data_IF_703602999570
#
_entry.id   IF_703602999570
#
_cell.length_a   1.000
_cell.length_b   1.000
_cell.length_c   1.000
_cell.angle_alpha   90.00
_cell.angle_beta   90.00
_cell.angle_gamma   90.00
#
_symmetry.space_group_name_H-M   'P 1'
#
loop_
_entity.id
_entity.type
_entity.pdbx_description
1 polymer ?
#
# COMPACT_ATOMS: atom_id res chain seq x y z
N UNK A 1 39.40 -5.15 -50.84
CA UNK A 1 38.70 -4.02 -49.88
C UNK A 1 37.37 -4.31 -49.56
N UNK A 2 37.15 -5.50 -48.55
CA UNK A 2 35.50 -5.21 -47.79
C UNK A 2 35.01 -4.56 -46.28
N UNK A 3 34.20 -3.98 -46.36
CA UNK A 3 33.24 -3.27 -46.12
C UNK A 3 33.31 -3.41 -44.38
N UNK A 4 34.05 -2.71 -43.36
CA UNK A 4 33.70 -2.19 -42.14
C UNK A 4 32.66 -2.17 -41.49
N UNK A 5 31.49 -1.54 -41.99
CA UNK A 5 30.69 -1.12 -42.00
C UNK A 5 29.55 -1.70 -41.15
N UNK A 6 29.49 -2.95 -41.51
CA UNK A 6 28.39 -3.75 -41.15
C UNK A 6 28.28 -4.29 -39.79
N UNK A 7 29.66 -4.59 -38.91
CA UNK A 7 29.17 -5.35 -37.93
C UNK A 7 28.77 -4.37 -36.36
N UNK A 8 28.81 -3.26 -36.72
CA UNK A 8 28.49 -2.15 -35.82
C UNK A 8 26.94 -2.16 -35.41
N UNK A 9 26.33 -2.05 -36.35
CA UNK A 9 24.75 -1.93 -36.33
C UNK A 9 24.04 -3.42 -35.26
N UNK A 10 24.68 -4.36 -35.73
CA UNK A 10 23.84 -5.67 -34.62
C UNK A 10 24.23 -5.46 -33.19
N UNK A 11 25.29 -4.44 -32.80
CA UNK A 11 25.52 -4.81 -31.50
C UNK A 11 24.78 -3.42 -30.58
N UNK A 12 24.02 -2.52 -31.11
CA UNK A 12 23.56 -1.58 -30.87
C UNK A 12 22.21 -1.98 -29.86
N UNK A 13 21.26 -3.00 -30.40
CA UNK A 13 20.19 -3.09 -30.62
C UNK A 13 19.78 -4.41 -29.53
N UNK A 14 20.59 -4.71 -29.30
CA UNK A 14 20.98 -5.51 -27.74
C UNK A 14 20.96 -4.44 -26.40
N UNK A 15 21.33 -3.57 -26.41
CA UNK A 15 21.74 -2.53 -24.93
C UNK A 15 20.69 -1.65 -25.39
N UNK A 16 20.02 -1.35 -26.74
CA UNK A 16 19.04 -0.68 -26.37
C UNK A 16 17.25 -1.25 -25.71
N UNK A 17 17.39 -2.18 -26.29
CA UNK A 17 16.34 -2.92 -25.44
C UNK A 17 16.39 -3.27 -24.25
N UNK A 18 17.54 -3.56 -23.44
CA UNK A 18 17.85 -3.95 -21.95
C UNK A 18 17.74 -2.15 -21.11
N UNK A 19 17.88 -1.45 -21.56
CA UNK A 19 17.67 0.28 -21.36
C UNK A 19 16.17 0.48 -20.71
N UNK A 20 15.87 0.41 -22.40
CA UNK A 20 14.17 0.46 -22.51
C UNK A 20 13.89 -0.14 -21.53
N UNK A 21 14.18 -1.89 -20.88
CA UNK A 21 13.49 -2.98 -20.18
C UNK A 21 13.79 -2.30 -18.25
N UNK A 22 14.95 -1.50 -18.12
CA UNK A 22 15.21 -1.01 -17.05
C UNK A 22 14.61 0.36 -16.66
N UNK A 23 13.84 1.38 -17.94
CA UNK A 23 13.59 2.19 -17.54
C UNK A 23 11.84 1.76 -17.52
N UNK A 24 11.52 0.47 -18.17
CA UNK A 24 9.99 0.12 -17.39
C UNK A 24 9.90 -0.02 -16.24
N UNK A 25 11.01 -0.57 -15.77
CA UNK A 25 11.01 -1.59 -14.11
C UNK A 25 11.05 0.06 -13.71
N UNK A 26 11.75 1.46 -13.67
CA UNK A 26 11.58 2.54 -12.60
C UNK A 26 10.45 2.99 -13.36
N UNK A 27 9.38 2.98 -13.96
CA UNK A 27 8.16 3.72 -14.27
C UNK A 27 6.90 3.27 -13.35
N UNK A 28 6.47 2.14 -13.04
CA UNK A 28 5.28 1.66 -12.06
C UNK A 28 5.43 1.86 -10.54
N UNK A 29 5.76 3.11 -10.42
CA UNK A 29 5.24 2.99 -8.71
C UNK A 29 4.30 3.73 -9.05
N UNK A 30 3.42 2.42 -9.30
CA UNK A 30 1.87 2.37 -8.83
C UNK A 30 2.42 2.55 -7.02
N UNK A 31 2.17 3.64 -6.29
CA UNK A 31 1.86 3.99 -4.96
C UNK A 31 0.52 3.03 -4.61
N UNK A 32 0.53 2.28 -4.14
CA UNK A 32 -0.32 1.68 -3.27
C UNK A 32 -1.88 2.56 -3.37
N UNK A 33 -2.59 2.18 -4.02
CA UNK A 33 -4.11 3.19 -3.94
C UNK A 33 -4.18 2.92 -2.08
N UNK A 34 -4.77 3.51 -1.39
CA UNK A 34 -4.40 3.62 0.05
C UNK A 34 -6.31 2.69 -0.20
N UNK A 35 -6.61 1.71 1.03
CA UNK A 35 -7.55 1.27 0.62
C UNK A 35 -8.61 1.52 0.23
N UNK A 36 -9.18 1.42 -1.06
CA UNK A 36 -10.66 2.23 -1.50
C UNK A 36 -11.87 1.31 -0.59
N UNK A 37 -11.78 -0.30 -0.08
CA UNK A 37 -12.49 -0.82 -0.08
C UNK A 37 -12.53 -1.01 1.65
N UNK A 38 -14.34 -0.41 1.65
CA UNK A 38 -14.84 -1.06 3.59
C UNK A 38 -14.56 -2.39 3.50
N UNK A 39 -13.52 -2.72 4.41
CA UNK A 39 -13.41 -3.43 5.06
C UNK A 39 -14.14 -3.63 6.74
N UNK A 40 -15.49 -4.72 6.50
CA UNK A 40 -15.75 -4.86 7.84
C UNK A 40 -15.07 -5.90 8.51
N UNK A 41 -14.42 -4.66 9.31
CA UNK A 41 -14.10 -4.81 10.63
C UNK A 41 -15.22 -5.70 11.53
N UNK A 42 -15.20 -7.26 11.93
CA UNK A 42 -15.58 -7.84 12.68
C UNK A 42 -15.85 -7.22 14.41
N UNK A 43 -16.25 -6.09 14.04
CA UNK A 43 -16.65 -5.46 15.40
C UNK A 43 -18.19 -5.97 16.13
N UNK A 44 -17.96 -7.05 16.51
CA UNK A 44 -19.00 -7.73 17.62
C UNK A 44 -19.81 -7.40 18.39
N UNK A 45 -19.93 -6.05 18.79
CA UNK A 45 -20.23 -5.46 19.94
C UNK A 45 -21.54 -4.38 19.71
N UNK A 46 -21.99 -4.69 18.75
CA UNK A 46 -23.66 -3.68 19.12
C UNK A 46 -22.91 -2.65 18.13
N UNK A 47 -23.74 -1.58 18.66
CA UNK A 47 -23.81 0.01 18.35
C UNK A 47 -23.25 0.54 18.33
N UNK A 48 -22.24 1.34 17.48
CA UNK A 48 -21.07 2.69 17.94
C UNK A 48 -22.24 3.91 18.28
N UNK A 49 -21.39 4.29 18.88
CA UNK A 49 -21.76 5.71 19.60
C UNK A 49 -20.94 6.64 19.36
N UNK A 50 -19.66 6.32 19.93
CA UNK A 50 -18.43 7.16 20.07
C UNK A 50 -17.23 6.47 19.16
N UNK A 51 -16.69 7.60 18.71
CA UNK A 51 -15.62 7.06 18.12
C UNK A 51 -14.30 8.11 18.31
N UNK A 52 -13.30 7.72 18.73
CA UNK A 52 -11.98 8.64 19.23
C UNK A 52 -10.87 7.73 18.79
N UNK A 53 -9.84 9.13 18.15
CA UNK A 53 -8.93 8.61 17.90
C UNK A 53 -7.64 9.42 18.68
N UNK A 54 -6.45 8.86 19.21
CA UNK A 54 -5.68 9.22 20.38
C UNK A 54 -4.51 9.99 19.27
N UNK A 55 -4.56 11.57 19.40
CA UNK A 55 -3.68 12.49 18.80
C UNK A 55 -2.10 12.32 18.99
N UNK A 56 -1.21 11.48 19.84
CA UNK A 56 -0.34 10.82 20.64
C UNK A 56 0.36 10.23 19.20
N UNK A 57 -0.68 9.04 19.20
CA UNK A 57 -0.75 7.86 18.87
C UNK A 57 -1.74 7.96 17.64
N UNK A 58 -1.86 7.71 16.73
CA UNK A 58 -2.67 7.50 15.60
C UNK A 58 -3.03 6.56 15.21
N UNK A 59 -2.58 5.39 15.67
CA UNK A 59 -2.82 3.99 15.26
C UNK A 59 -3.94 3.60 16.42
N UNK A 60 -3.65 4.06 17.73
CA UNK A 60 -4.41 3.92 19.07
C UNK A 60 -5.98 4.31 18.55
N UNK A 61 -6.90 3.37 18.60
CA UNK A 61 -8.46 3.98 18.98
C UNK A 61 -8.95 3.96 19.54
N UNK A 62 -10.32 4.48 20.20
CA UNK A 62 -11.56 4.20 21.25
C UNK A 62 -12.36 3.75 20.83
N UNK A 63 -13.84 3.08 20.85
CA UNK A 63 -15.07 3.46 20.92
C UNK A 63 -15.55 2.65 21.76
N UNK A 64 -16.54 3.93 21.76
CA UNK A 64 -17.70 3.45 23.05
C UNK A 64 -19.25 2.91 22.31
N UNK A 65 -19.39 1.86 22.82
CA UNK A 65 -20.66 1.36 22.58
C UNK A 65 -21.51 1.00 23.60
N UNK A 66 -23.02 0.42 23.90
CA UNK A 66 -23.76 0.30 24.77
C UNK A 66 -23.58 -0.78 25.69
N UNK A 67 -22.53 -1.67 25.08
CA UNK A 67 -22.00 -3.03 25.82
C UNK A 67 -20.84 -3.18 26.38
N UNK A 68 -20.21 -1.12 26.23
CA UNK A 68 -18.85 -0.64 26.94
C UNK A 68 -17.58 -0.36 25.91
N UNK A 69 -16.60 -0.10 26.70
CA UNK A 69 -15.58 0.74 25.84
C UNK A 69 -14.64 -0.35 25.22
N UNK A 70 -14.47 -0.31 23.95
CA UNK A 70 -13.15 -0.88 23.03
C UNK A 70 -12.01 -0.26 22.96
N UNK A 71 -11.02 -0.86 22.85
CA UNK A 71 -9.74 -0.15 22.66
C UNK A 71 -8.51 -0.65 21.35
N UNK A 72 -8.42 -0.08 20.55
CA UNK A 72 -7.63 -0.80 19.22
C UNK A 72 -6.14 -0.62 19.51
N UNK A 73 -4.80 -0.57 19.19
CA UNK A 73 -3.69 -0.07 19.07
C UNK A 73 -3.53 -0.12 17.75
N UNK A 74 -3.94 -1.03 16.70
CA UNK A 74 -3.31 -1.23 15.45
C UNK A 74 -3.98 -0.74 14.40
N UNK A 75 -4.87 0.38 14.44
CA UNK A 75 -5.65 1.33 13.81
C UNK A 75 -6.96 0.52 13.46
N UNK A 76 -7.35 0.27 14.09
CA UNK A 76 -8.63 -0.89 14.07
C UNK A 76 -9.18 -1.80 13.56
N UNK A 77 -7.73 -3.01 13.26
CA UNK A 77 -7.78 -4.54 13.14
C UNK A 77 -8.32 -5.29 13.84
N UNK A 78 -7.66 -4.99 15.17
CA UNK A 78 -8.23 -5.61 16.17
C UNK A 78 -8.62 -5.09 17.39
N UNK A 79 -9.75 -5.16 18.44
CA UNK A 79 -10.71 -4.35 19.55
C UNK A 79 -10.33 -5.51 20.68
N UNK A 80 -9.23 -5.04 21.69
CA UNK A 80 -9.47 -5.19 22.96
C UNK A 80 -10.86 -4.69 23.94
N UNK A 81 -11.84 -5.47 24.27
CA UNK A 81 -12.52 -4.97 25.51
C UNK A 81 -11.97 -4.93 26.71
N UNK A 82 -11.92 -3.93 27.49
CA UNK A 82 -11.63 -2.79 28.88
C UNK A 82 -12.64 -3.47 29.75
#
# INVERSE_FOLDING_TARGET
MRDRRSCKAVRITVGVVFLSALLWACGRSTGQPGIREWFRFGFLGGQIWSLAIDPATPTTLYVGTWLGGFKSTDGGVTWGAR
#
